data_IF_442889134836
#
_entry.id   IF_442889134836
#
_cell.length_a   1.000
_cell.length_b   1.000
_cell.length_c   1.000
_cell.angle_alpha   90.00
_cell.angle_beta   90.00
_cell.angle_gamma   90.00
#
_symmetry.space_group_name_H-M   'P 1'
#
loop_
_entity.id
_entity.type
_entity.pdbx_description
1 polymer ?
#
# COMPACT_ATOMS: atom_id res chain seq x y z
N UNK A 1 -14.78 8.70 -1.49
CA UNK A 1 -15.33 7.49 -0.80
C UNK A 1 -14.60 7.66 0.77
N UNK A 2 -15.15 7.63 1.86
CA UNK A 2 -14.39 7.61 3.06
C UNK A 2 -14.43 6.43 3.70
N UNK A 3 -12.97 5.88 3.39
CA UNK A 3 -12.26 4.65 4.12
C UNK A 3 -12.54 4.89 5.67
N UNK A 4 -12.92 4.00 5.94
CA UNK A 4 -13.16 3.62 7.68
C UNK A 4 -12.19 2.83 8.28
N UNK A 5 -11.37 2.94 9.22
CA UNK A 5 -10.31 2.03 10.12
C UNK A 5 -10.74 0.57 10.35
N UNK A 6 -12.41 0.03 10.35
CA UNK A 6 -12.80 -1.17 10.37
C UNK A 6 -12.58 -1.78 8.79
N UNK A 7 -12.81 -0.92 7.93
CA UNK A 7 -12.46 -1.58 6.36
C UNK A 7 -10.86 -1.43 6.31
N UNK A 8 -10.76 -0.70 6.77
CA UNK A 8 -8.32 -1.11 6.70
C UNK A 8 -8.39 -2.38 7.29
N UNK A 9 -8.78 -2.29 8.39
CA UNK A 9 -8.13 -3.95 9.17
C UNK A 9 -8.99 -5.17 8.46
N UNK A 10 -10.01 -5.10 7.58
CA UNK A 10 -10.65 -6.11 7.11
C UNK A 10 -10.16 -6.05 5.55
N UNK A 11 -9.37 -5.32 5.19
CA UNK A 11 -8.08 -5.22 3.67
C UNK A 11 -6.90 -5.77 4.47
N UNK A 12 -6.11 -5.56 5.85
CA UNK A 12 -5.18 -6.06 6.26
C UNK A 12 -5.37 -7.27 6.81
N UNK A 13 -6.38 -7.49 7.19
CA UNK A 13 -6.71 -8.45 8.32
C UNK A 13 -5.93 -8.53 9.50
N UNK A 14 -5.62 -9.54 10.01
CA UNK A 14 -4.32 -9.59 11.12
C UNK A 14 -2.97 -10.43 10.43
N UNK A 15 -1.88 -9.61 9.92
CA UNK A 15 -1.03 -10.60 9.30
C UNK A 15 -0.45 -10.82 10.18
N UNK A 16 0.18 -11.82 9.94
CA UNK A 16 1.62 -12.31 11.13
C UNK A 16 3.29 -11.91 10.05
N UNK A 17 3.22 -10.69 10.67
CA UNK A 17 3.96 -9.70 10.16
C UNK A 17 5.26 -9.92 10.93
N UNK A 18 6.84 -10.31 10.19
CA UNK A 18 7.79 -10.73 11.10
C UNK A 18 8.95 -9.56 10.90
N UNK A 19 9.41 -9.09 12.00
CA UNK A 19 10.62 -8.36 12.06
C UNK A 19 10.25 -6.92 11.85
N UNK A 20 10.90 -6.62 10.69
CA UNK A 20 10.49 -4.88 10.02
C UNK A 20 9.65 -5.31 8.96
N UNK A 21 8.80 -6.00 8.65
CA UNK A 21 8.29 -6.28 7.11
C UNK A 21 6.79 -5.15 7.43
N UNK A 22 6.79 -5.14 8.87
CA UNK A 22 5.46 -4.03 8.38
C UNK A 22 5.45 -2.59 8.49
N UNK A 23 7.10 -2.18 8.42
CA UNK A 23 7.91 -1.07 8.39
C UNK A 23 7.81 -1.04 6.60
N UNK A 24 8.03 -1.75 5.99
CA UNK A 24 8.45 -2.29 4.67
C UNK A 24 7.14 -1.97 3.78
N UNK A 25 6.41 -2.64 3.76
CA UNK A 25 4.71 -2.88 3.81
C UNK A 25 4.17 -1.68 4.24
N UNK A 26 4.48 -0.72 4.65
CA UNK A 26 4.01 0.43 4.75
C UNK A 26 4.98 1.28 3.55
N UNK A 27 6.13 1.69 3.67
CA UNK A 27 7.09 2.00 2.92
C UNK A 27 6.35 1.99 1.43
N UNK A 28 6.32 0.70 1.02
CA UNK A 28 5.48 -0.01 -0.18
C UNK A 28 4.48 1.27 -0.37
N UNK A 29 3.18 1.30 0.40
CA UNK A 29 2.58 1.91 0.20
C UNK A 29 2.33 3.27 0.18
N UNK A 30 3.28 4.20 0.94
CA UNK A 30 3.87 5.59 1.06
C UNK A 30 4.79 5.96 -0.19
N UNK A 31 4.92 5.24 -1.43
CA UNK A 31 5.43 5.13 -2.30
C UNK A 31 4.60 5.47 -3.36
N UNK A 32 3.41 4.60 -2.94
CA UNK A 32 2.62 4.56 -4.26
C UNK A 32 2.08 6.27 -4.16
N UNK A 33 1.43 6.55 -2.85
CA UNK A 33 0.62 7.65 -2.49
C UNK A 33 1.75 8.98 -3.16
N UNK A 34 3.29 8.58 -2.91
CA UNK A 34 4.06 9.35 -3.48
C UNK A 34 4.30 9.64 -5.03
N UNK A 35 3.75 8.77 -5.46
CA UNK A 35 3.94 8.79 -7.17
C UNK A 35 3.58 9.64 -8.00
N UNK A 36 2.59 10.44 -7.87
CA UNK A 36 2.09 11.29 -8.51
C UNK A 36 2.19 12.88 -7.88
N UNK A 37 3.05 13.14 -7.11
CA UNK A 37 3.38 14.34 -6.30
C UNK A 37 2.50 14.94 -5.97
N UNK A 38 1.26 14.37 -5.55
CA UNK A 38 0.19 14.73 -5.11
C UNK A 38 -0.08 14.22 -3.40
N UNK A 39 0.05 14.52 -2.34
CA UNK A 39 -0.30 13.88 -1.37
C UNK A 39 -1.55 14.45 -0.85
N UNK A 40 -3.24 13.62 -1.70
CA UNK A 40 -4.25 14.05 -0.97
C UNK A 40 -4.23 13.64 0.43
N UNK A 41 -5.02 14.33 1.02
CA UNK A 41 -5.21 14.07 2.60
C UNK A 41 -6.03 12.97 3.03
N UNK A 42 -6.98 12.23 1.71
CA UNK A 42 -7.54 11.06 2.08
C UNK A 42 -6.38 9.82 2.34
N UNK A 43 -5.38 9.66 1.29
CA UNK A 43 -4.65 9.02 0.99
C UNK A 43 -3.54 9.11 2.58
N UNK A 44 -3.24 10.13 2.97
CA UNK A 44 -2.70 10.36 3.94
C UNK A 44 -3.53 9.86 5.56
N UNK A 45 -4.68 9.95 5.57
CA UNK A 45 -5.51 9.39 6.72
C UNK A 45 -5.43 8.02 6.40
N UNK A 46 -5.30 7.23 5.38
CA UNK A 46 -5.10 5.36 5.35
C UNK A 46 -4.28 5.44 5.48
N UNK A 47 -3.03 6.22 5.23
CA UNK A 47 -1.49 5.49 5.90
C UNK A 47 -1.25 5.75 7.74
N UNK A 48 -1.96 6.69 7.80
CA UNK A 48 -1.63 6.83 9.32
C UNK A 48 -3.03 5.93 10.17
N UNK A 49 -3.70 5.61 9.82
CA UNK A 49 -4.78 4.28 10.22
C UNK A 49 -3.92 3.08 9.67
N UNK A 50 -2.95 2.81 8.73
CA UNK A 50 -2.07 1.58 8.41
C UNK A 50 -1.04 1.82 9.41
N UNK A 51 -0.51 2.96 9.46
CA UNK A 51 0.61 2.78 10.48
C UNK A 51 -0.23 2.29 12.02
N UNK A 52 -1.14 2.85 12.70
CA UNK A 52 -1.77 2.86 14.08
C UNK A 52 -1.79 1.17 13.73
N UNK A 53 -2.50 0.12 13.19
CA UNK A 53 -3.04 -0.96 12.67
C UNK A 53 -1.33 -2.04 13.04
N UNK A 54 -0.59 -1.58 12.02
CA UNK A 54 0.67 -2.10 12.04
C UNK A 54 1.72 -1.74 13.18
N UNK A 55 1.43 -0.82 13.94
CA UNK A 55 2.23 -0.35 14.89
C UNK A 55 3.37 0.27 14.32
N UNK A 56 3.60 1.22 13.46
CA UNK A 56 4.59 1.56 12.92
C UNK A 56 4.60 3.18 13.09
N UNK A 57 5.66 3.84 13.83
CA UNK A 57 5.56 5.28 13.52
C UNK A 57 5.96 6.15 12.67
N UNK A 58 4.71 6.85 12.29
CA UNK A 58 4.59 7.55 10.68
C UNK A 58 5.86 8.51 10.25
N UNK A 59 6.52 8.76 11.37
CA UNK A 59 7.91 9.21 11.28
C UNK A 59 8.91 8.85 10.38
N UNK A 60 8.81 7.33 10.67
CA UNK A 60 9.44 6.40 9.80
C UNK A 60 9.60 6.27 7.79
N UNK A 61 8.20 7.19 7.77
CA UNK A 61 8.02 7.04 5.93
C UNK A 61 8.57 8.23 5.57
N UNK A 62 8.62 9.55 6.79
CA UNK A 62 9.11 10.63 6.35
C UNK A 62 10.32 10.68 4.90
N UNK A 63 11.45 9.67 5.38
CA UNK A 63 12.23 9.66 4.39
C UNK A 63 11.80 9.07 2.60
N UNK A 64 10.61 8.82 3.24
CA UNK A 64 10.45 7.85 1.74
C UNK A 64 9.09 8.65 1.04
N UNK A 65 8.05 9.58 1.70
CA UNK A 65 7.47 11.09 1.25
C UNK A 65 8.46 12.03 0.70
N UNK A 66 9.75 11.84 1.28
CA UNK A 66 10.27 13.22 0.76
C UNK A 66 11.15 12.88 -0.83
N UNK A 67 11.26 11.53 -1.33
CA UNK A 67 11.73 10.98 -2.48
C UNK A 67 11.16 11.57 -3.75
N UNK A 68 12.22 12.65 -4.12
CA UNK A 68 11.59 13.78 -5.13
C UNK A 68 11.51 13.13 -6.47
N UNK A 69 12.12 12.04 -7.03
CA UNK A 69 12.18 11.51 -8.52
C UNK A 69 11.11 10.36 -8.33
N UNK A 70 10.88 9.62 -9.74
CA UNK A 70 10.58 7.92 -9.55
C UNK A 70 11.92 7.10 -9.62
N UNK A 71 12.90 7.80 -10.35
CA UNK A 71 13.35 6.64 -10.06
C UNK A 71 14.10 6.22 -8.41
N UNK A 72 14.53 7.36 -7.51
CA UNK A 72 14.81 6.96 -6.37
C UNK A 72 13.55 6.36 -5.73
N UNK A 73 12.24 6.83 -5.92
CA UNK A 73 11.28 5.83 -5.30
C UNK A 73 11.14 4.13 -6.14
N UNK A 74 11.25 3.43 -7.42
CA UNK A 74 12.05 2.61 -7.32
C UNK A 74 13.05 1.81 -6.84
N UNK A 75 13.73 2.13 -6.96
CA UNK A 75 14.83 1.93 -6.32
C UNK A 75 14.37 1.59 -4.90
N UNK A 76 13.73 2.31 -4.50
CA UNK A 76 13.50 2.49 -2.96
C UNK A 76 12.28 1.19 -2.77
N UNK A 77 11.19 1.29 -3.58
CA UNK A 77 10.56 0.01 -3.68
C UNK A 77 11.18 -1.48 -3.97
N UNK A 78 11.73 -1.73 -5.03
CA UNK A 78 12.91 -2.86 -5.16
C UNK A 78 13.44 -3.28 -3.91
N UNK A 79 13.86 -2.80 -3.00
CA UNK A 79 15.10 -2.24 -2.21
C UNK A 79 14.21 -2.95 -0.69
N UNK A 80 12.72 -2.92 -0.93
CA UNK A 80 11.86 -2.81 0.43
C UNK A 80 11.31 -3.74 -0.16
N UNK A 81 10.73 -4.44 -1.49
CA UNK A 81 9.97 -5.67 -1.42
C UNK A 81 11.06 -6.78 -1.24
N UNK A 82 12.50 -6.17 -1.98
CA UNK A 82 13.28 -7.67 -1.88
C UNK A 82 13.37 -8.40 -0.45
N UNK A 83 13.58 -7.45 0.44
CA UNK A 83 13.61 -7.37 2.13
C UNK A 83 12.13 -7.83 2.66
N UNK A 84 11.56 -8.29 1.99
CA UNK A 84 10.19 -8.91 2.83
C UNK A 84 10.47 -10.54 2.87
N UNK A 85 10.09 -10.74 3.85
CA UNK A 85 10.08 -12.12 4.54
C UNK A 85 9.56 -13.15 3.81
N UNK A 86 8.57 -12.90 3.95
CA UNK A 86 7.01 -14.10 3.35
C UNK A 86 6.05 -13.11 2.28
N UNK A 87 5.66 -14.01 1.57
CA UNK A 87 4.55 -13.76 0.63
C UNK A 87 3.35 -13.46 1.85
N UNK A 88 3.08 -13.67 2.91
CA UNK A 88 2.25 -13.10 3.55
C UNK A 88 2.56 -11.26 3.63
N UNK A 89 3.96 -10.84 3.95
CA UNK A 89 4.35 -9.29 3.90
C UNK A 89 4.22 -8.80 2.13
N UNK A 90 4.09 -9.54 1.37
CA UNK A 90 4.31 -9.24 -0.12
C UNK A 90 2.84 -9.06 -0.31
N UNK A 91 1.79 -9.96 -0.19
CA UNK A 91 -0.04 -9.69 -0.35
C UNK A 91 -0.31 -8.53 -0.13
N UNK A 92 0.36 -8.29 2.06
CA UNK A 92 -0.16 -7.67 2.69
C UNK A 92 0.36 -5.94 2.19
N UNK A 93 1.49 -6.00 1.62
CA UNK A 93 2.08 -4.56 0.81
C UNK A 93 1.20 -4.45 -0.37
N UNK A 94 1.08 -4.93 -1.33
CA UNK A 94 0.09 -4.41 -2.40
C UNK A 94 -1.13 -4.50 -2.05
N UNK A 95 -1.56 -5.35 -1.38
CA UNK A 95 -3.40 -4.95 -0.59
C UNK A 95 -3.09 -3.37 -0.11
N UNK A 96 -2.22 -2.79 0.86
CA UNK A 96 -1.76 -1.66 0.90
C UNK A 96 -2.17 -0.46 -0.26
N UNK A 97 -1.09 -0.56 -1.25
CA UNK A 97 -1.15 0.30 -2.22
C UNK A 97 -2.49 0.25 -2.44
N UNK A 98 -3.16 -1.15 -3.45
CA UNK A 98 -4.40 -0.69 -3.87
C UNK A 98 -5.36 -0.19 -2.95
N UNK A 99 -5.40 -0.19 -1.90
CA UNK A 99 -5.86 0.48 -0.67
C UNK A 99 -5.63 2.26 -0.67
N UNK A 100 -4.50 2.04 -0.83
CA UNK A 100 -4.06 3.72 -0.51
C UNK A 100 -4.66 4.62 -2.63
N UNK A 101 -4.62 3.96 -3.12
CA UNK A 101 -5.05 4.45 -4.48
C UNK A 101 -6.62 4.29 -4.57
N UNK A 102 -7.31 3.48 -3.80
CA UNK A 102 -8.95 3.26 -4.02
C UNK A 102 -9.41 4.67 -3.10
N UNK A 103 -8.66 5.44 -2.07
CA UNK A 103 -8.75 6.29 -1.36
C UNK A 103 -8.56 7.66 -2.07
N UNK A 104 -7.75 7.78 -3.28
CA UNK A 104 -7.78 8.51 -4.36
C UNK A 104 -8.33 8.59 -5.84
N UNK A 105 -9.68 8.77 -5.62
CA UNK A 105 -10.32 8.77 -6.76
C UNK A 105 -9.81 9.54 -7.95
N UNK A 106 -8.68 10.45 -7.85
CA UNK A 106 -8.66 10.94 -9.05
C UNK A 106 -7.00 11.35 -9.74
N UNK A 107 -6.64 9.94 -9.03
CA UNK A 107 -4.55 9.66 -9.50
C UNK A 107 -4.78 8.29 -10.44
N UNK A 108 -5.97 8.33 -11.04
CA UNK A 108 -6.76 6.80 -11.57
C UNK A 108 -5.08 6.47 -12.58
N UNK A 109 -4.70 7.20 -13.62
CA UNK A 109 -3.66 6.65 -14.71
C UNK A 109 -2.46 6.71 -14.31
N UNK A 110 -1.75 7.33 -13.47
CA UNK A 110 -0.46 7.37 -13.23
C UNK A 110 -0.65 6.24 -11.67
N UNK A 111 -1.41 6.37 -11.23
CA UNK A 111 -1.28 5.02 -9.76
C UNK A 111 -1.05 3.46 -10.86
N UNK A 112 -2.24 3.49 -12.14
CA UNK A 112 -1.59 1.91 -12.59
C UNK A 112 -0.37 1.77 -13.12
N UNK A 113 0.13 2.74 -13.47
CA UNK A 113 2.12 2.61 -13.77
C UNK A 113 2.46 2.60 -12.31
N UNK A 114 2.44 2.76 -11.39
CA UNK A 114 2.75 2.27 -10.17
C UNK A 114 2.84 1.03 -9.44
N UNK A 115 1.00 0.84 -9.96
CA UNK A 115 0.38 -0.60 -9.81
C UNK A 115 1.71 -2.15 -10.03
N UNK A 116 1.69 -1.60 -11.49
CA UNK A 116 2.81 -2.38 -12.16
C UNK A 116 3.75 -2.80 -11.58
N UNK A 117 4.27 -1.64 -11.45
CA UNK A 117 5.85 -1.21 -10.74
C UNK A 117 5.73 -2.21 -9.51
N UNK A 118 4.99 -2.01 -8.78
CA UNK A 118 4.74 -2.54 -6.99
C UNK A 118 4.27 -4.03 -7.31
N UNK A 119 3.45 -4.48 -8.16
CA UNK A 119 3.41 -5.68 -8.81
C UNK A 119 4.50 -7.19 -9.06
N UNK A 120 5.36 -5.63 -10.36
CA UNK A 120 6.86 -6.76 -10.60
C UNK A 120 7.77 -6.36 -9.48
N UNK A 121 8.23 -5.39 -8.53
CA UNK A 121 8.93 -6.04 -7.30
C UNK A 121 8.75 -7.04 -6.29
N UNK A 122 7.15 -6.82 -6.25
CA UNK A 122 6.77 -7.65 -5.34
C UNK A 122 6.48 -9.43 -5.86
N UNK A 123 7.42 -9.69 -6.57
CA UNK A 123 7.04 -11.16 -7.37
C UNK A 123 5.55 -11.55 -7.78
N UNK A 124 4.31 -10.72 -8.33
CA UNK A 124 3.40 -11.23 -8.17
C UNK A 124 3.00 -11.38 -9.51
N UNK A 125 2.09 -12.62 -9.42
CA UNK A 125 1.52 -13.15 -10.54
C UNK A 125 0.33 -12.15 -10.69
N UNK A 126 -0.10 -12.21 -11.98
CA UNK A 126 -1.33 -11.11 -12.56
C UNK A 126 -2.59 -11.76 -11.95
N UNK A 127 -3.17 -13.21 -12.04
CA UNK A 127 -4.00 -13.81 -11.05
C UNK A 127 -4.42 -13.84 -9.58
N UNK A 128 -2.83 -13.97 -9.21
CA UNK A 128 -2.49 -13.20 -7.50
C UNK A 128 -2.94 -11.82 -7.58
N UNK A 129 -2.78 -11.22 -7.94
CA UNK A 129 -2.62 -8.94 -8.18
C UNK A 129 -4.06 -9.08 -8.18
N UNK A 130 -4.95 -9.29 -9.01
CA UNK A 130 -6.06 -9.10 -9.70
C UNK A 130 -7.36 -10.34 -8.64
N UNK A 131 -6.57 -11.32 -7.81
CA UNK A 131 -7.53 -11.44 -6.66
C UNK A 131 -7.01 -10.68 -5.58
N UNK A 132 -5.80 -10.13 -5.24
CA UNK A 132 -6.01 -9.20 -4.14
C UNK A 132 -6.56 -7.97 -4.10
N UNK A 133 -6.60 -7.47 -5.27
CA UNK A 133 -7.12 -5.84 -5.74
C UNK A 133 -8.87 -6.52 -5.25
N UNK A 134 -9.66 -8.06 -5.82
CA UNK A 134 -10.52 -7.86 -5.90
C UNK A 134 -11.31 -8.21 -4.15
N UNK A 135 -10.19 -8.39 -3.31
CA UNK A 135 -10.68 -8.69 -1.92
C UNK A 135 -10.15 -7.36 -1.17
N UNK A 136 -9.44 -6.88 -1.53
CA UNK A 136 -9.23 -5.00 -1.10
C UNK A 136 -10.97 -4.08 -1.68
N UNK A 137 -11.40 -4.57 -3.01
CA UNK A 137 -12.75 -3.41 -3.25
C UNK A 137 -14.11 -4.57 -2.49
N UNK A 138 -14.01 -5.89 -2.02
CA UNK A 138 -14.36 -6.70 -1.35
C UNK A 138 -14.93 -5.89 -0.14
N UNK A 139 -13.75 -5.76 0.84
CA UNK A 139 -13.31 -5.52 1.25
C UNK A 139 -13.56 -3.77 2.14
N UNK A 140 -13.87 -2.85 0.99
CA UNK A 140 -14.28 -1.85 0.88
C UNK A 140 -15.66 -1.69 0.38
N UNK A 141 -16.55 -2.24 -0.18
CA UNK A 141 -17.80 -2.95 -0.50
C UNK A 141 -18.73 -2.67 0.86
N UNK A 142 -19.75 -1.80 1.24
CA UNK A 142 -20.51 -2.42 2.10
C UNK A 142 -21.13 -3.23 1.79
N UNK A 143 -21.24 -4.63 3.11
CA UNK A 143 -22.29 -5.59 3.51
C UNK A 143 -23.84 -5.39 2.68
N UNK A 144 -24.22 -5.21 1.40
CA UNK A 144 -25.68 -4.96 1.09
C UNK A 144 -26.56 -5.70 2.26
N UNK A 145 -27.53 -5.23 2.57
CA UNK A 145 -28.18 -5.54 3.47
C UNK A 145 -29.34 -7.25 2.97
#
# INVERSE_FOLDING_TARGET
>A
MSITPEMIKKVIGTPDLRGDDARRVLEIAALAVAADDKLAPEELDVIYALCRELRVPIASLDPVLALATREDRLEHLRAAASALASTVARHTAYKTTVLTAVADLAAADEEFEFDLDVQDALELDGAVADRLAGEVHRALTPDEP
#
